data_IF_178235789064
#
_entry.id   IF_178235789064
#
_cell.length_a   1.000
_cell.length_b   1.000
_cell.length_c   1.000
_cell.angle_alpha   90.00
_cell.angle_beta   90.00
_cell.angle_gamma   90.00
#
_symmetry.space_group_name_H-M   'P 1'
#
loop_
_entity.id
_entity.type
_entity.pdbx_description
1 polymer ?
#
# COMPACT_ATOMS: atom_id res chain seq x y z
N UNK A 1 -20.06 -19.03 12.12
CA UNK A 1 -18.85 -19.14 12.96
C UNK A 1 -19.04 -19.37 14.21
N UNK A 2 -18.49 -19.94 14.99
CA UNK A 2 -18.28 -20.42 16.79
C UNK A 2 -18.22 -18.91 17.46
N UNK A 3 -18.71 -18.95 18.51
CA UNK A 3 -18.79 -17.33 19.10
C UNK A 3 -16.93 -17.65 19.54
N UNK A 4 -16.11 -16.54 19.40
CA UNK A 4 -14.38 -17.22 20.35
C UNK A 4 -14.38 -16.42 21.44
N UNK A 5 -14.79 -16.80 22.71
CA UNK A 5 -15.21 -16.20 24.13
C UNK A 5 -13.26 -15.69 24.50
N UNK A 6 -12.87 -15.00 24.94
CA UNK A 6 -11.60 -14.62 25.31
C UNK A 6 -11.64 -14.44 27.26
N UNK A 7 -10.63 -15.37 27.48
CA UNK A 7 -10.97 -15.45 29.00
C UNK A 7 -9.87 -14.39 30.13
N UNK A 8 -9.03 -13.77 29.04
CA UNK A 8 -8.15 -12.38 29.41
C UNK A 8 -7.74 -11.39 28.32
N UNK A 9 -7.88 -9.88 28.56
CA UNK A 9 -7.13 -9.02 28.03
C UNK A 9 -5.69 -9.53 26.92
N UNK A 10 -4.95 -10.34 27.90
CA UNK A 10 -3.45 -10.80 27.16
C UNK A 10 -3.81 -11.53 25.86
N UNK A 11 -5.02 -12.65 26.14
CA UNK A 11 -5.52 -13.82 25.11
C UNK A 11 -5.78 -13.09 23.70
N UNK A 12 -6.76 -12.35 24.47
CA UNK A 12 -7.64 -11.51 23.20
C UNK A 12 -6.96 -10.95 22.17
N UNK A 13 -5.41 -9.33 22.93
CA UNK A 13 -4.35 -9.00 22.07
C UNK A 13 -3.76 -9.89 21.05
N UNK A 14 -3.30 -11.27 21.79
CA UNK A 14 -2.27 -11.97 21.93
C UNK A 14 -2.88 -12.59 20.38
N UNK A 15 -4.21 -13.61 20.00
CA UNK A 15 -4.99 -13.48 19.12
C UNK A 15 -4.95 -12.16 17.87
N UNK A 16 -5.40 -11.39 18.04
CA UNK A 16 -5.87 -10.35 16.99
C UNK A 16 -4.10 -10.01 16.83
N UNK A 17 -2.99 -10.09 17.67
CA UNK A 17 -2.04 -9.48 17.27
C UNK A 17 -1.80 -10.49 16.06
N UNK A 18 -2.21 -12.03 16.06
CA UNK A 18 -0.93 -13.12 15.46
C UNK A 18 -1.92 -12.95 13.94
N UNK A 19 -3.38 -12.54 14.02
CA UNK A 19 -4.20 -12.41 12.77
C UNK A 19 -3.51 -11.16 12.51
N UNK A 20 -3.85 -10.08 12.37
CA UNK A 20 -2.97 -8.64 12.02
C UNK A 20 -1.49 -9.44 11.12
N UNK A 21 -0.58 -9.91 11.95
CA UNK A 21 0.35 -10.32 11.19
C UNK A 21 0.23 -11.31 10.50
N UNK A 22 -0.52 -12.10 10.14
CA UNK A 22 -1.11 -13.30 9.15
C UNK A 22 -1.52 -12.20 7.61
N UNK A 23 -2.23 -11.39 7.74
CA UNK A 23 -3.21 -10.40 7.18
C UNK A 23 -1.74 -9.66 6.26
N UNK A 24 -0.90 -9.33 7.16
CA UNK A 24 0.16 -8.42 6.77
C UNK A 24 1.04 -9.14 5.95
N UNK A 25 1.62 -10.18 5.99
CA UNK A 25 2.22 -11.14 5.52
C UNK A 25 1.62 -11.51 3.93
N UNK A 26 -0.24 -11.71 4.49
CA UNK A 26 -0.26 -12.15 3.12
C UNK A 26 -0.34 -11.19 1.72
N UNK A 27 -0.43 -10.07 2.22
CA UNK A 27 -1.06 -8.58 1.83
C UNK A 27 0.83 -8.38 1.25
N UNK A 28 1.64 -8.50 1.95
CA UNK A 28 2.77 -8.60 1.56
C UNK A 28 3.55 -8.96 0.39
N UNK A 29 3.22 -10.56 0.49
CA UNK A 29 3.30 -11.35 -0.38
C UNK A 29 2.38 -11.13 -1.49
N UNK A 30 1.33 -11.29 -1.39
CA UNK A 30 0.63 -11.14 -2.43
C UNK A 30 0.79 -9.57 -3.42
N UNK A 31 1.53 -8.38 -3.02
CA UNK A 31 2.14 -7.36 -3.46
C UNK A 31 3.68 -7.88 -4.15
N UNK A 32 4.44 -8.14 -3.56
CA UNK A 32 5.63 -8.81 -4.25
C UNK A 32 5.74 -10.05 -5.07
N UNK A 33 4.81 -10.64 -5.55
CA UNK A 33 4.74 -11.59 -6.64
C UNK A 33 4.11 -10.81 -7.92
N UNK A 34 2.95 -9.78 -7.36
CA UNK A 34 2.76 -8.98 -8.38
C UNK A 34 3.49 -8.46 -8.96
N UNK A 35 4.69 -7.68 -8.05
CA UNK A 35 5.29 -6.97 -8.62
C UNK A 35 6.48 -7.87 -9.77
N UNK A 36 6.95 -8.99 -9.66
CA UNK A 36 7.83 -10.05 -10.02
C UNK A 36 7.00 -10.40 -11.57
N UNK A 37 6.10 -10.95 -11.54
CA UNK A 37 5.40 -11.53 -12.71
C UNK A 37 4.63 -10.28 -13.65
N UNK A 38 3.74 -9.51 -13.10
CA UNK A 38 3.68 -8.30 -14.30
C UNK A 38 4.39 -7.35 -14.06
N UNK A 39 4.34 -6.97 -15.75
CA UNK A 39 4.84 -5.97 -15.93
C UNK A 39 4.51 -4.74 -15.29
N UNK A 40 4.82 -3.15 -15.57
CA UNK A 40 5.11 -2.04 -14.58
C UNK A 40 3.36 -1.46 -15.87
N UNK A 41 3.29 -1.58 -17.39
CA UNK A 41 2.03 -1.23 -17.98
C UNK A 41 0.95 -2.03 -17.45
N UNK A 42 1.03 -3.43 -16.96
CA UNK A 42 -0.08 -4.63 -16.55
C UNK A 42 -0.46 -3.62 -15.26
N UNK A 43 0.64 -3.30 -14.47
CA UNK A 43 -0.06 -2.84 -13.11
C UNK A 43 -0.90 -1.54 -13.34
N UNK A 44 -0.24 -0.46 -14.25
CA UNK A 44 -1.23 0.45 -14.55
C UNK A 44 -2.54 0.47 -14.78
N UNK A 45 -2.32 -0.55 -15.69
CA UNK A 45 -3.94 -0.97 -16.17
C UNK A 45 -4.65 -1.60 -15.31
N UNK A 46 -4.05 -2.34 -14.06
CA UNK A 46 -4.79 -2.64 -12.91
C UNK A 46 -4.81 -1.42 -11.88
N UNK A 47 -4.56 -0.18 -12.42
CA UNK A 47 -4.26 0.66 -11.64
C UNK A 47 -3.51 0.81 -9.95
N UNK A 48 -2.75 -0.21 -10.30
CA UNK A 48 -1.51 -0.31 -8.62
C UNK A 48 -0.41 0.48 -9.26
N UNK A 49 -0.03 0.76 -10.36
CA UNK A 49 0.67 1.54 -10.32
C UNK A 49 0.69 2.76 -11.46
N UNK A 50 1.27 4.54 -11.74
CA UNK A 50 1.66 4.88 -12.52
C UNK A 50 2.95 5.38 -13.25
N UNK A 51 2.95 5.43 -14.66
CA UNK A 51 4.58 5.21 -15.00
C UNK A 51 4.47 6.69 -15.53
N UNK A 52 5.48 6.86 -16.30
CA UNK A 52 5.48 8.09 -17.35
C UNK A 52 5.68 8.99 -16.67
N UNK A 53 5.67 9.16 -14.81
CA UNK A 53 5.53 11.10 -14.17
C UNK A 53 6.66 11.26 -14.46
N UNK A 54 6.83 13.12 -14.64
CA UNK A 54 7.43 14.12 -14.21
C UNK A 54 7.17 14.49 -12.89
N UNK A 55 8.78 14.49 -12.28
CA UNK A 55 8.87 14.84 -10.83
C UNK A 55 8.54 16.35 -10.67
N UNK A 56 7.90 16.84 -10.08
CA UNK A 56 8.73 18.62 -9.76
C UNK A 56 8.85 18.52 -7.99
N UNK A 57 10.26 19.11 -7.47
CA UNK A 57 10.34 18.91 -6.07
C UNK A 57 9.57 20.35 -6.09
N UNK A 58 8.58 20.49 -4.71
CA UNK A 58 8.20 21.31 -4.05
C UNK A 58 9.00 21.94 -2.96
N UNK A 59 9.54 21.66 -2.23
CA UNK A 59 10.43 22.43 -1.09
C UNK A 59 10.51 20.96 0.31
N UNK A 60 11.05 21.22 1.29
CA UNK A 60 11.43 20.44 2.53
C UNK A 60 10.26 20.66 3.54
N UNK A 61 9.77 19.73 4.16
CA UNK A 61 8.86 20.04 5.18
C UNK A 61 9.27 19.39 6.39
N UNK A 62 8.63 19.71 7.23
CA UNK A 62 9.25 19.10 8.82
C UNK A 62 9.47 18.02 9.18
N UNK A 63 10.91 18.02 9.70
CA UNK A 63 11.47 16.27 9.57
C UNK A 63 12.53 16.35 8.29
N UNK A 64 12.48 16.95 7.54
CA UNK A 64 13.31 17.10 6.59
C UNK A 64 13.25 16.42 5.70
N UNK A 65 12.05 16.05 5.34
CA UNK A 65 11.36 15.14 4.15
C UNK A 65 11.19 16.23 2.85
N UNK A 66 11.91 15.74 1.74
CA UNK A 66 11.47 16.17 0.54
C UNK A 66 10.21 16.09 -0.05
N UNK A 67 9.92 16.85 -0.61
CA UNK A 67 8.40 16.90 -1.03
C UNK A 67 8.48 17.19 -2.88
N UNK A 68 8.07 16.18 -3.29
CA UNK A 68 7.68 15.94 -4.79
C UNK A 68 6.37 16.25 -5.39
N UNK A 69 5.83 16.62 -6.64
CA UNK A 69 5.01 16.80 -7.10
C UNK A 69 4.96 15.83 -8.28
N UNK A 70 4.22 14.76 -8.33
CA UNK A 70 4.21 13.63 -10.14
C UNK A 70 3.49 14.14 -10.33
N UNK A 71 3.22 14.38 -11.94
CA UNK A 71 2.13 14.74 -12.86
C UNK A 71 2.39 14.07 -14.24
N UNK A 72 1.41 13.83 -15.03
CA UNK A 72 1.62 13.98 -16.56
C UNK A 72 0.39 13.86 -16.93
N UNK A 73 -0.06 14.46 -18.43
CA UNK A 73 -1.14 15.39 -18.71
C UNK A 73 -2.25 14.20 -18.74
N UNK A 74 -2.00 12.66 -18.87
CA UNK A 74 -2.71 11.60 -19.22
C UNK A 74 -3.13 10.48 -18.42
N UNK A 75 -3.22 11.39 -16.91
CA UNK A 75 -3.37 10.81 -15.71
C UNK A 75 -4.41 9.81 -15.74
N UNK A 76 -3.93 8.34 -15.14
CA UNK A 76 -5.10 7.39 -15.18
C UNK A 76 -6.11 7.65 -14.25
N UNK A 77 -7.44 7.10 -14.24
CA UNK A 77 -8.82 8.06 -13.37
C UNK A 77 -9.00 6.72 -12.66
N UNK A 78 -8.57 5.88 -13.55
CA UNK A 78 -8.92 4.22 -12.78
C UNK A 78 -7.69 3.74 -11.09
N UNK A 79 -6.80 4.77 -11.10
CA UNK A 79 -5.95 3.97 -10.39
C UNK A 79 -6.35 4.12 -8.72
N UNK A 80 -5.85 3.55 -8.14
CA UNK A 80 -6.48 2.68 -6.61
C UNK A 80 -5.20 3.55 -5.68
N UNK A 81 -4.46 4.59 -6.12
CA UNK A 81 -3.29 5.14 -5.13
C UNK A 81 -4.12 5.91 -4.30
N UNK A 82 -4.30 5.61 -3.02
CA UNK A 82 -4.55 6.81 -2.43
C UNK A 82 -3.99 7.90 -1.13
N UNK A 83 -4.15 8.76 -1.06
CA UNK A 83 -3.60 9.79 0.05
C UNK A 83 -3.16 8.74 1.59
N UNK A 84 -2.12 9.05 1.86
CA UNK A 84 -1.56 7.71 3.14
C UNK A 84 -1.16 6.61 2.64
N UNK A 85 -1.23 6.21 1.54
CA UNK A 85 -0.59 5.14 0.63
C UNK A 85 0.75 5.13 0.81
N UNK A 86 1.52 4.03 1.09
CA UNK A 86 3.21 3.99 0.78
C UNK A 86 3.47 3.13 -0.69
N UNK A 87 3.96 4.29 -1.44
CA UNK A 87 4.63 4.05 -2.97
C UNK A 87 6.16 4.24 -3.16
#
# INVERSE_FOLDING_TARGET
MAKKTYKTRKEYSRHFKKLIELEREAEKQFHIREIQILTGKEREQRGRAILGLKATFKGTIVGGYKVYRFGRPDMPENHQIKVGDVV
#
